data_IF_735071756047
#
_entry.id   IF_735071756047
#
_cell.length_a   1.000
_cell.length_b   1.000
_cell.length_c   1.000
_cell.angle_alpha   90.00
_cell.angle_beta   90.00
_cell.angle_gamma   90.00
#
_symmetry.space_group_name_H-M   'P 1'
#
loop_
_entity.id
_entity.type
_entity.pdbx_description
1 polymer ?
#
# COMPACT_ATOMS: atom_id res chain seq x y z
N UNK A 1 -8.17 3.26 -16.54
CA UNK A 1 -7.48 3.47 -14.89
C UNK A 1 -8.06 4.54 -14.95
N UNK A 2 -8.88 4.73 -13.74
CA UNK A 2 -9.11 6.18 -13.33
C UNK A 2 -8.31 6.65 -12.30
N UNK A 3 -7.22 7.35 -12.44
CA UNK A 3 -6.49 7.63 -11.19
C UNK A 3 -6.81 8.36 -9.94
N UNK A 4 -8.31 9.32 -10.07
CA UNK A 4 -9.05 9.82 -9.31
C UNK A 4 -9.50 8.53 -7.79
N UNK A 5 -9.92 7.19 -8.40
CA UNK A 5 -10.38 6.11 -7.56
C UNK A 5 -8.95 5.50 -7.12
N UNK A 6 -8.01 5.41 -7.41
CA UNK A 6 -6.84 5.14 -6.94
C UNK A 6 -6.12 6.26 -6.04
N UNK A 7 -6.42 7.15 -5.77
CA UNK A 7 -6.08 8.06 -4.71
C UNK A 7 -7.29 8.30 -3.29
N UNK A 8 -8.38 8.18 -3.96
CA UNK A 8 -9.44 7.82 -3.24
C UNK A 8 -9.48 6.66 -1.93
N UNK A 9 -9.25 5.38 -2.97
CA UNK A 9 -9.09 4.08 -2.43
C UNK A 9 -8.41 4.39 -0.61
N UNK A 10 -7.33 5.05 -0.44
CA UNK A 10 -6.70 5.34 0.72
C UNK A 10 -7.62 5.32 2.17
N UNK A 11 -9.03 6.48 1.99
CA UNK A 11 -9.66 6.66 2.35
C UNK A 11 -10.75 5.65 3.04
N UNK A 12 -11.06 4.66 2.00
CA UNK A 12 -11.93 3.39 2.51
C UNK A 12 -11.08 2.50 3.34
N UNK A 13 -9.80 2.21 3.46
CA UNK A 13 -8.73 1.35 4.28
C UNK A 13 -9.68 0.50 4.76
N UNK A 14 -10.01 -0.32 5.44
CA UNK A 14 -10.23 -0.93 6.20
C UNK A 14 -11.86 -0.95 7.18
N UNK A 15 -12.49 0.06 6.25
CA UNK A 15 -14.03 -0.18 6.19
C UNK A 15 -15.04 -1.19 5.79
N UNK A 16 -15.36 -1.70 6.74
CA UNK A 16 -16.32 -2.97 7.27
C UNK A 16 -15.41 -4.11 6.69
N UNK A 17 -13.92 -4.33 7.51
CA UNK A 17 -13.14 -5.16 7.42
C UNK A 17 -12.72 -5.25 5.99
N UNK A 18 -12.85 -4.50 4.81
CA UNK A 18 -12.24 -4.41 3.29
C UNK A 18 -11.07 -3.85 3.19
N UNK A 19 -9.87 -4.18 2.81
CA UNK A 19 -8.59 -4.07 2.22
C UNK A 19 -8.37 -4.41 0.45
N UNK A 20 -7.53 -2.95 -0.08
CA UNK A 20 -7.78 -2.93 -1.04
C UNK A 20 -5.82 -2.74 -1.49
N UNK A 21 -5.39 -3.60 -2.63
CA UNK A 21 -3.99 -3.91 -2.97
C UNK A 21 -4.19 -4.20 -4.37
N UNK A 22 -2.93 -4.31 -4.98
CA UNK A 22 -2.22 -4.10 -6.60
C UNK A 22 -2.42 -3.35 -7.08
N UNK A 23 -2.22 -3.18 -8.14
CA UNK A 23 -1.69 -1.91 -9.47
C UNK A 23 -2.74 -1.12 -9.51
N UNK A 24 -4.21 -1.76 -9.33
CA UNK A 24 -5.42 -0.67 -9.70
C UNK A 24 -5.55 0.39 -8.22
N UNK A 25 -4.60 -0.08 -7.41
CA UNK A 25 -5.07 0.82 -6.38
C UNK A 25 -3.92 1.90 -6.13
N UNK A 26 -2.79 1.79 -6.72
CA UNK A 26 -1.38 2.60 -6.31
C UNK A 26 -1.66 3.78 -7.28
N UNK A 27 -0.93 4.97 -7.14
CA UNK A 27 -1.03 5.94 -8.12
C UNK A 27 -0.13 5.82 -9.22
N UNK A 28 1.15 5.06 -9.61
CA UNK A 28 2.00 4.57 -10.71
C UNK A 28 1.81 2.96 -10.29
N UNK A 29 2.16 2.61 -12.00
CA UNK A 29 2.38 1.13 -12.91
C UNK A 29 3.76 0.65 -11.89
N UNK A 30 3.84 -0.29 -11.23
CA UNK A 30 4.63 -0.97 -11.32
C UNK A 30 4.56 -2.62 -10.10
N UNK A 31 5.68 -3.84 -10.82
CA UNK A 31 5.09 -4.75 -10.28
C UNK A 31 5.50 -4.55 -8.77
N UNK A 32 6.90 -3.77 -8.21
CA UNK A 32 6.77 -3.52 -6.78
C UNK A 32 5.85 -2.55 -6.49
N UNK A 33 5.45 -1.70 -7.27
CA UNK A 33 4.23 -0.88 -6.22
C UNK A 33 3.22 -1.87 -6.03
N UNK A 34 2.77 -2.96 -6.43
CA UNK A 34 1.90 -3.74 -6.45
C UNK A 34 1.85 -5.11 -5.41
N UNK A 35 3.67 -5.22 -5.31
CA UNK A 35 3.88 -6.07 -4.02
C UNK A 35 3.99 -5.13 -2.62
N UNK A 36 4.68 -4.16 -3.01
CA UNK A 36 4.67 -2.83 -1.46
C UNK A 36 3.27 -2.66 -0.82
N UNK A 37 1.74 -2.60 -2.00
CA UNK A 37 0.90 -2.52 -1.64
C UNK A 37 0.21 -3.52 -0.82
N UNK A 38 0.28 -4.73 -0.99
CA UNK A 38 0.12 -5.74 -0.20
C UNK A 38 0.74 -5.65 0.68
N UNK A 39 2.16 -5.92 1.41
CA UNK A 39 2.54 -5.57 2.39
C UNK A 39 2.22 -4.67 3.29
N UNK A 40 2.01 -3.56 2.71
CA UNK A 40 0.77 -2.32 3.54
C UNK A 40 0.01 -2.65 4.02
N UNK A 41 -1.17 -3.66 3.47
CA UNK A 41 -2.10 -4.11 3.50
C UNK A 41 -2.35 -5.20 4.23
N UNK A 42 -1.10 -5.72 4.07
CA UNK A 42 -0.70 -6.58 5.29
C UNK A 42 -0.54 -6.31 6.65
N UNK A 43 0.41 -5.50 6.88
CA UNK A 43 0.64 -4.34 7.30
C UNK A 43 -0.83 -3.85 8.52
N UNK A 44 -1.99 -3.73 8.21
CA UNK A 44 -2.92 -2.64 8.43
C UNK A 44 -3.79 -4.00 8.83
N UNK A 45 -3.93 -5.46 8.34
CA UNK A 45 -4.18 -6.16 9.64
C UNK A 45 -3.78 -6.71 10.58
N UNK A 46 -2.24 -6.15 10.79
CA UNK A 46 -1.14 -6.89 12.09
C UNK A 46 -0.15 -7.35 11.59
N UNK A 47 0.10 -7.65 10.44
CA UNK A 47 1.51 -8.22 9.98
C UNK A 47 2.85 -7.54 9.98
N UNK A 48 4.15 -8.21 10.67
CA UNK A 48 5.22 -7.53 10.08
C UNK A 48 5.40 -6.94 9.13
N UNK A 49 6.40 -6.26 9.39
CA UNK A 49 7.08 -5.90 7.53
C UNK A 49 8.18 -6.88 7.26
N UNK A 50 8.19 -7.48 6.47
CA UNK A 50 9.23 -8.70 6.00
C UNK A 50 10.64 -8.25 6.17
N UNK A 51 11.09 -6.98 5.81
CA UNK A 51 12.42 -6.52 5.38
C UNK A 51 12.73 -5.45 6.82
N UNK A 52 13.23 -5.52 7.36
CA UNK A 52 13.00 -4.55 9.10
C UNK A 52 14.42 -4.02 8.55
N UNK A 53 15.75 -4.44 8.18
CA UNK A 53 16.93 -4.41 8.26
C UNK A 53 17.45 -3.97 7.06
N UNK A 54 16.63 -3.67 5.69
CA UNK A 54 16.95 -3.38 4.67
C UNK A 54 15.92 -2.26 4.90
N UNK A 55 17.00 -0.83 4.69
CA UNK A 55 16.77 0.53 5.01
C UNK A 55 16.13 1.42 3.85
N UNK A 56 16.83 0.53 2.98
CA UNK A 56 16.03 1.30 1.58
C UNK A 56 14.69 0.80 1.15
N UNK A 57 14.50 -0.06 1.84
CA UNK A 57 12.89 -0.90 1.47
C UNK A 57 12.20 -0.46 2.42
N UNK A 58 12.26 -0.22 3.62
CA UNK A 58 12.12 0.24 4.18
C UNK A 58 11.55 2.00 4.13
N UNK A 59 12.84 2.55 3.70
CA UNK A 59 12.57 3.81 3.36
C UNK A 59 11.09 3.89 2.41
N UNK A 60 11.50 3.34 1.15
CA UNK A 60 10.34 3.41 0.01
C UNK A 60 9.04 2.43 0.36
N UNK A 61 8.71 1.72 1.21
CA UNK A 61 7.57 1.35 1.95
C UNK A 61 6.75 2.37 2.73
N UNK A 62 7.54 2.97 3.68
CA UNK A 62 6.72 3.84 4.02
C UNK A 62 6.16 5.51 3.38
N UNK A 63 7.81 6.08 2.32
CA UNK A 63 7.06 6.68 1.27
C UNK A 63 6.03 6.03 0.76
N UNK A 64 5.43 4.72 0.44
CA UNK A 64 4.74 4.63 0.15
C UNK A 64 3.29 4.41 0.34
N UNK A 65 3.24 4.19 2.13
CA UNK A 65 2.49 4.11 2.72
C UNK A 65 1.69 5.19 2.91
N UNK A 66 2.71 6.67 2.72
CA UNK A 66 1.93 7.98 3.08
C UNK A 66 1.49 8.54 1.68
N UNK A 67 1.23 7.44 1.11
CA UNK A 67 0.63 8.27 -0.28
C UNK A 67 -1.00 7.22 -0.74
N UNK A 68 -0.98 5.72 -0.10
CA UNK A 68 -1.87 5.06 -0.26
C UNK A 68 -2.51 4.33 0.68
N UNK A 69 -2.12 4.73 2.03
CA UNK A 69 -2.38 4.60 3.43
C UNK A 69 -2.96 5.55 4.30
N UNK A 70 -4.10 5.93 5.30
CA UNK A 70 -4.12 6.19 6.26
C UNK A 70 -3.41 6.34 7.48
#
# INVERSE_FOLDING_TARGET
>A
RNQTISLLIRLVQGENGMYFCANSVTPANGHDLSLISGFAVAQLIGAEYPFPDDLDALRDFNRFKRMCIN
#
